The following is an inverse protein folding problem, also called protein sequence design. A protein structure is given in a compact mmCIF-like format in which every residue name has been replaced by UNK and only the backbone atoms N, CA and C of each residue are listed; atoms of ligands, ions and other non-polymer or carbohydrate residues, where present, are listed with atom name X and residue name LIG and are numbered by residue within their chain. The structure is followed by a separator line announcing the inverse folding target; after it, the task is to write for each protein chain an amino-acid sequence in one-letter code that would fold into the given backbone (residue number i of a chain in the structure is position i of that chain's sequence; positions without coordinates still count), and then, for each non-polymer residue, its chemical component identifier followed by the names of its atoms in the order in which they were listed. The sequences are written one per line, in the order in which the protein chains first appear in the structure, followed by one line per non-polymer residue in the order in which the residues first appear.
data_IF_574088096503
#
_entry.id   IF_574088096503
#
_cell.length_a   1.000
_cell.length_b   1.000
_cell.length_c   1.000
_cell.angle_alpha   90.00
_cell.angle_beta   90.00
_cell.angle_gamma   90.00
#
_symmetry.space_group_name_H-M   'P 1'
#
loop_
_entity.id
_entity.type
_entity.pdbx_description
1 polymer ?
#
# COMPACT_ATOMS: atom_id res chain seq x y z
N UNK A 1 6.46 -6.61 20.83
CA UNK A 1 7.73 -7.08 19.41
C UNK A 1 6.45 -7.71 18.47
N UNK A 2 5.91 -8.42 18.98
CA UNK A 2 5.05 -9.28 17.98
C UNK A 2 3.87 -8.42 17.62
N UNK A 3 3.46 -7.75 18.79
CA UNK A 3 2.27 -7.26 17.60
C UNK A 3 2.52 -5.80 16.82
N UNK A 4 3.62 -5.32 16.57
CA UNK A 4 4.00 -4.37 15.34
C UNK A 4 4.09 -4.78 14.20
N UNK A 5 4.82 -6.70 14.14
CA UNK A 5 4.92 -7.16 13.10
C UNK A 5 3.53 -7.98 12.46
N UNK A 6 2.70 -8.03 13.57
CA UNK A 6 1.10 -8.47 13.40
C UNK A 6 0.57 -7.45 12.44
N UNK A 7 1.19 -6.06 12.45
CA UNK A 7 0.26 -4.83 11.46
C UNK A 7 0.77 -4.70 10.67
N UNK A 8 1.79 -4.60 10.44
CA UNK A 8 3.07 -4.89 9.26
C UNK A 8 2.23 -6.06 8.13
N UNK A 9 2.00 -7.44 8.76
CA UNK A 9 1.47 -8.34 7.97
C UNK A 9 -0.07 -7.93 7.54
N UNK A 10 -0.47 -7.28 8.42
CA UNK A 10 -2.05 -7.30 8.34
C UNK A 10 -1.98 -5.97 7.07
N UNK A 11 -0.96 -5.19 7.22
CA UNK A 11 -0.83 -3.87 5.86
C UNK A 11 -0.45 -4.47 4.78
N UNK A 12 0.49 -5.65 4.69
CA UNK A 12 1.03 -5.87 3.83
C UNK A 12 -0.61 -6.98 2.86
N UNK A 13 -0.94 -7.60 3.61
CA UNK A 13 -2.28 -7.89 2.96
C UNK A 13 -3.48 -6.59 2.50
N UNK A 14 -3.17 -5.70 2.82
CA UNK A 14 -4.44 -4.61 2.88
C UNK A 14 -3.98 -4.17 1.82
N UNK A 15 -2.36 -3.60 1.56
CA UNK A 15 -1.80 -3.45 0.16
C UNK A 15 -2.12 -4.20 -1.32
N UNK A 16 -1.99 -5.53 -0.62
CA UNK A 16 -2.62 -6.84 -2.14
C UNK A 16 -3.41 -6.20 -2.84
N UNK A 17 -4.96 -6.51 -1.87
CA UNK A 17 -6.27 -5.76 -1.83
C UNK A 17 -6.44 -4.43 -2.52
N UNK A 18 -5.67 -3.71 -1.76
CA UNK A 18 -5.58 -2.39 -3.11
C UNK A 18 -4.80 -2.26 -4.30
N UNK A 19 -4.02 -2.97 -4.15
CA UNK A 19 -3.43 -2.97 -5.88
C UNK A 19 -4.42 -4.14 -6.69
N UNK A 20 -5.15 -5.06 -6.17
CA UNK A 20 -6.12 -5.67 -6.93
C UNK A 20 -7.18 -4.71 -7.89
N UNK A 21 -7.72 -4.08 -6.89
CA UNK A 21 -8.95 -3.33 -7.24
C UNK A 21 -8.32 -2.28 -8.09
N UNK A 22 -7.03 -1.84 -8.04
CA UNK A 22 -6.36 -0.87 -8.59
C UNK A 22 -6.37 -0.83 -9.64
N UNK A 23 -6.08 -1.87 -9.99
CA UNK A 23 -5.67 -2.97 -11.39
C UNK A 23 -7.02 -3.92 -12.24
N UNK A 24 -7.86 -3.90 -11.75
CA UNK A 24 -9.19 -4.28 -11.97
C UNK A 24 -9.95 -3.09 -12.28
N UNK A 25 -10.55 -2.06 -11.54
CA UNK A 25 -10.92 -0.83 -12.08
C UNK A 25 -10.70 -0.47 -13.54
N UNK A 26 -9.52 0.40 -14.10
CA UNK A 26 -8.95 0.39 -15.00
C UNK A 26 -9.81 -0.72 -16.15
N UNK A 27 -9.20 -1.84 -16.05
CA UNK A 27 -9.57 -3.10 -17.00
C UNK A 27 -11.48 -3.27 -17.50
N UNK A 28 -11.97 -3.11 -16.49
CA UNK A 28 -13.33 -2.75 -16.75
C UNK A 28 -13.59 -1.49 -16.85
N UNK A 29 -12.85 -0.18 -16.55
CA UNK A 29 -13.47 0.98 -17.09
C UNK A 29 -13.49 1.29 -18.75
N UNK A 30 -12.08 0.79 -19.07
CA UNK A 30 -11.90 -0.01 -20.59
C UNK A 30 -12.42 -0.24 -21.38
N UNK A 31 -13.33 -0.99 -20.74
CA UNK A 31 -14.42 -2.35 -20.96
C UNK A 31 -15.87 -1.36 -21.30
N UNK A 32 -16.29 -0.73 -20.26
CA UNK A 32 -17.52 -0.47 -20.56
C UNK A 32 -17.62 0.89 -21.02
N UNK A 33 -16.60 1.68 -21.32
CA UNK A 33 -16.68 3.11 -21.58
C UNK A 33 -15.41 3.26 -22.44
N UNK A 34 -15.68 4.25 -23.76
CA UNK A 34 -15.05 3.99 -24.94
C UNK A 34 -14.17 5.31 -24.93
N UNK A 35 -12.86 5.50 -24.62
CA UNK A 35 -11.82 5.92 -23.92
C UNK A 35 -11.72 6.83 -25.17
N UNK A 36 -12.26 8.30 -25.22
CA UNK A 36 -12.70 9.87 -26.51
C UNK A 36 -11.72 10.68 -25.45
N UNK A 37 -11.08 10.49 -24.65
CA UNK A 37 -10.89 11.92 -23.98
C UNK A 37 -8.92 11.77 -23.24
N UNK A 38 -8.30 12.40 -23.35
CA UNK A 38 -6.96 12.83 -21.76
C UNK A 38 -8.09 13.15 -20.49
N UNK A 39 -7.62 12.30 -19.01
CA UNK A 39 -8.50 12.72 -18.19
C UNK A 39 -9.16 11.96 -17.68
N UNK A 40 -9.75 10.54 -18.43
CA UNK A 40 -11.26 9.84 -18.03
C UNK A 40 -10.93 9.13 -16.98
N UNK A 41 -9.74 8.73 -16.29
CA UNK A 41 -9.59 8.60 -14.27
C UNK A 41 -9.60 10.01 -13.53
N UNK A 42 -10.50 9.44 -12.81
CA UNK A 42 -10.98 10.57 -11.96
C UNK A 42 -9.28 10.91 -11.32
N UNK A 43 -9.64 12.06 -10.50
CA UNK A 43 -8.00 12.04 -9.23
C UNK A 43 -7.82 11.49 -8.15
N UNK A 44 -9.13 10.79 -7.96
CA UNK A 44 -9.42 9.42 -6.90
C UNK A 44 -8.44 8.25 -7.56
N UNK A 45 -8.29 7.98 -8.70
CA UNK A 45 -7.30 7.14 -8.86
C UNK A 45 -5.95 7.00 -8.70
N UNK A 46 -5.45 8.45 -8.79
CA UNK A 46 -3.91 8.53 -8.45
C UNK A 46 -3.63 8.82 -7.04
N UNK A 47 -5.01 9.21 -6.01
CA UNK A 47 -4.84 9.28 -4.82
C UNK A 47 -4.73 7.43 -4.46
N UNK A 48 -5.73 6.92 -5.02
CA UNK A 48 -5.63 5.53 -4.58
C UNK A 48 -4.29 4.76 -5.04
N UNK A 49 -3.42 5.12 -6.02
CA UNK A 49 -2.01 4.78 -6.04
C UNK A 49 -1.24 5.16 -5.52
N UNK A 50 -1.49 6.13 -4.65
CA UNK A 50 -0.20 6.62 -3.67
C UNK A 50 -0.37 6.51 -2.46
N UNK A 51 -1.85 6.00 -2.24
CA UNK A 51 -1.98 5.14 -0.61
C UNK A 51 -1.39 3.75 -0.96
N UNK A 52 -1.81 3.31 -1.82
CA UNK A 52 -1.19 1.82 -2.14
C UNK A 52 0.38 1.75 -1.93
N UNK A 53 0.92 2.78 -2.31
CA UNK A 53 2.52 2.92 -2.38
C UNK A 53 2.91 2.76 -1.17
N UNK A 54 2.01 3.82 -0.09
CA UNK A 54 2.51 4.39 1.15
C UNK A 54 1.89 3.05 1.95
N UNK A 55 1.00 2.33 2.12
CA UNK A 55 0.87 1.20 2.78
C UNK A 55 1.87 0.19 2.08
N UNK A 56 2.65 -0.18 1.09
CA UNK A 56 3.87 -0.98 0.82
C UNK A 56 4.96 -0.70 1.67
N UNK A 57 5.25 0.85 1.81
CA UNK A 57 6.09 1.18 2.55
C UNK A 57 6.15 1.14 4.12
N UNK A 58 4.90 1.61 4.46
CA UNK A 58 4.37 1.04 6.25
C UNK A 58 4.70 -0.21 6.69
N UNK A 59 4.52 -1.07 5.72
CA UNK A 59 4.80 -2.34 5.26
C UNK A 59 5.46 -3.12 6.06
N UNK A 60 6.68 -2.76 5.08
CA UNK A 60 7.64 -2.79 5.15
C UNK A 60 8.76 -2.32 6.40
N UNK A 61 8.02 -1.09 6.37
CA UNK A 61 8.74 -0.20 7.47
C UNK A 61 8.56 -1.13 8.99
N UNK A 62 6.94 -0.98 9.32
CA UNK A 62 6.43 -1.98 10.64
C UNK A 62 7.16 -3.68 10.64
N UNK A 63 7.43 -4.09 9.55
CA UNK A 63 7.54 -5.69 9.69
C UNK A 63 9.18 -5.51 9.94
N UNK A 64 10.11 -4.46 9.94
CA UNK A 64 11.74 -4.52 9.88
C UNK A 64 12.00 -3.57 11.29
N UNK A 65 10.83 -2.61 11.60
CA UNK A 65 10.97 -1.73 13.14
C UNK A 65 11.67 -2.67 14.25
N UNK A 66 10.53 -3.79 14.31
CA UNK A 66 11.20 -4.62 15.79
C UNK A 66 12.47 -5.36 15.78
N UNK A 67 13.06 -5.07 14.47
CA UNK A 67 14.77 -5.45 14.66
C UNK A 67 15.39 -4.28 15.08
N UNK A 68 15.11 -3.20 14.76
CA UNK A 68 15.60 -2.42 14.94
C UNK A 68 15.09 -1.52 15.93
N UNK A 69 14.14 -1.75 16.92
CA UNK A 69 13.77 -1.52 18.18
C UNK A 69 15.21 -1.48 19.04
N UNK A 70 15.76 -2.42 19.24
CA UNK A 70 16.74 -2.71 20.48
C UNK A 70 18.11 -1.68 19.84
N UNK A 71 18.38 -1.47 18.74
CA UNK A 71 19.33 -0.06 18.45
C UNK A 71 19.28 1.16 18.32
N UNK A 72 17.47 1.36 18.08
CA UNK A 72 17.00 2.78 18.07
C UNK A 72 16.56 3.50 19.58
N UNK A 73 16.33 2.51 20.53
CA UNK A 73 16.01 2.98 22.19
C UNK A 73 17.84 2.92 23.00
N UNK A 74 18.58 2.73 22.04
CA UNK A 74 19.95 2.63 22.68
C UNK A 74 20.46 1.72 23.65
N UNK A 75 19.94 0.68 23.93
CA UNK A 75 20.37 -0.11 24.39
C UNK A 75 21.43 -1.00 24.21
N UNK A 76 22.32 -0.62 23.28
CA UNK A 76 23.23 -1.54 22.76
C UNK A 76 24.33 -1.55 24.40
N UNK A 77 24.43 -2.64 24.68
CA UNK A 77 25.64 -2.97 25.73
C UNK A 77 27.17 -2.97 24.56
#
# INVERSE_FOLDING_TARGET
MNFVRGIGGLLFVAAVFSIMGLVIYPVMFTKEIYMEGVNMFSWAYGFAWTTTIMEIGLAFFFCCLPNYEDQILGNVK
#
